data_IF_871911198848
#
_entry.id   IF_871911198848
#
_cell.length_a   1.000
_cell.length_b   1.000
_cell.length_c   1.000
_cell.angle_alpha   90.00
_cell.angle_beta   90.00
_cell.angle_gamma   90.00
#
_symmetry.space_group_name_H-M   'P 1'
#
loop_
_entity.id
_entity.type
_entity.pdbx_description
1 polymer ?
#
# COMPACT_ATOMS: atom_id res chain seq x y z
N UNK A 1 1.77 -7.20 -20.28
CA UNK A 1 1.21 -8.73 -19.80
C UNK A 1 -0.08 -8.40 -19.24
N UNK A 2 -1.41 -8.71 -19.51
CA UNK A 2 -2.41 -8.17 -18.71
C UNK A 2 -2.67 -9.12 -17.55
N UNK A 3 -3.29 -8.53 -16.28
CA UNK A 3 -3.42 -9.68 -15.33
C UNK A 3 -4.88 -10.19 -15.55
N UNK A 4 -5.32 -11.24 -15.07
CA UNK A 4 -6.40 -12.08 -15.45
C UNK A 4 -6.79 -12.89 -13.90
N UNK A 5 -7.44 -12.55 -13.32
CA UNK A 5 -8.01 -12.64 -12.31
C UNK A 5 -8.26 -14.11 -12.58
N UNK A 6 -8.24 -15.11 -12.13
CA UNK A 6 -8.08 -16.96 -12.34
C UNK A 6 -8.64 -17.28 -10.99
N UNK A 7 -10.72 -16.97 -11.45
CA UNK A 7 -11.48 -17.83 -11.06
C UNK A 7 -11.23 -18.97 -11.40
N UNK A 8 -11.09 -19.98 -10.34
CA UNK A 8 -10.85 -21.63 -10.15
C UNK A 8 -11.81 -22.52 -11.47
N UNK A 9 -11.40 -22.74 -12.98
CA UNK A 9 -12.07 -23.12 -13.66
C UNK A 9 -11.55 -23.09 -14.45
N UNK A 10 -10.33 -24.44 -14.88
CA UNK A 10 -10.63 -25.07 -16.11
C UNK A 10 -10.07 -24.67 -17.56
N UNK A 11 -8.81 -25.08 -18.22
CA UNK A 11 -8.59 -25.56 -19.51
C UNK A 11 -8.19 -24.53 -20.65
N UNK A 12 -7.10 -23.92 -20.81
CA UNK A 12 -6.78 -24.39 -22.55
C UNK A 12 -6.27 -23.01 -23.17
N UNK A 13 -4.49 -23.32 -23.20
CA UNK A 13 -3.53 -22.81 -24.50
C UNK A 13 -3.37 -21.48 -24.96
N UNK A 14 -1.88 -21.89 -25.07
CA UNK A 14 -1.18 -20.67 -26.33
C UNK A 14 -0.56 -20.05 -26.65
N UNK A 15 0.22 -19.11 -26.95
CA UNK A 15 1.14 -18.33 -27.93
C UNK A 15 1.82 -16.94 -27.84
N UNK A 16 2.86 -17.42 -27.16
CA UNK A 16 4.30 -16.44 -28.29
C UNK A 16 4.77 -15.61 -28.03
N UNK A 17 5.77 -15.22 -28.17
CA UNK A 17 6.70 -14.49 -29.04
C UNK A 17 7.85 -13.01 -27.57
N UNK A 18 9.20 -12.88 -27.67
CA UNK A 18 9.99 -11.83 -27.41
C UNK A 18 10.09 -11.06 -28.10
N UNK A 19 10.98 -9.99 -27.38
CA UNK A 19 11.26 -8.59 -28.13
C UNK A 19 12.14 -7.48 -27.18
N UNK A 20 13.18 -7.13 -26.79
CA UNK A 20 13.71 -6.42 -25.47
C UNK A 20 13.14 -5.11 -25.62
N UNK A 21 13.56 -4.33 -24.83
CA UNK A 21 13.73 -3.32 -24.19
C UNK A 21 14.07 -3.02 -22.76
N UNK A 22 15.66 -2.61 -22.57
CA UNK A 22 16.01 -2.51 -21.10
C UNK A 22 15.72 -1.19 -20.35
N UNK A 23 15.05 -1.03 -18.84
CA UNK A 23 15.02 0.16 -18.38
C UNK A 23 15.19 -0.04 -16.90
N UNK A 24 15.80 0.05 -16.16
CA UNK A 24 15.81 -0.18 -14.75
C UNK A 24 14.41 0.24 -13.89
N UNK A 25 13.33 -0.68 -13.85
CA UNK A 25 12.24 -0.49 -13.47
C UNK A 25 12.23 -0.73 -12.04
N UNK A 26 12.06 0.52 -10.72
CA UNK A 26 11.90 0.19 -9.46
C UNK A 26 9.99 -0.10 -9.75
N UNK A 27 9.84 -1.28 -8.77
CA UNK A 27 8.34 -1.79 -8.09
C UNK A 27 7.37 -2.24 -9.56
N UNK A 28 7.48 -3.46 -9.63
CA UNK A 28 5.98 -4.67 -10.46
C UNK A 28 5.03 -4.08 -9.69
N UNK A 29 4.00 -3.60 -10.40
CA UNK A 29 2.66 -3.24 -10.07
C UNK A 29 1.36 -4.34 -10.08
N UNK A 30 0.32 -4.36 -9.35
CA UNK A 30 -1.14 -5.03 -9.38
C UNK A 30 -1.92 -4.77 -8.62
N UNK A 31 -3.38 -4.91 -9.62
CA UNK A 31 -4.06 -4.06 -9.06
C UNK A 31 -5.31 -5.62 -9.09
N UNK A 32 -5.88 -5.81 -7.94
CA UNK A 32 -7.39 -6.48 -8.10
C UNK A 32 -8.52 -6.10 -7.22
N UNK A 33 -9.43 -6.62 -7.57
CA UNK A 33 -11.24 -6.32 -6.63
C UNK A 33 -11.46 -7.41 -5.72
N UNK A 34 -11.79 -7.19 -4.73
CA UNK A 34 -11.88 -7.95 -3.31
C UNK A 34 -13.21 -9.49 -3.11
N UNK A 35 -13.42 -9.61 -4.51
CA UNK A 35 -14.39 -10.45 -4.21
C UNK A 35 -13.87 -12.39 -4.88
N UNK A 36 -12.79 -12.30 -4.95
CA UNK A 36 -12.19 -13.69 -4.60
C UNK A 36 -10.50 -13.74 -3.17
N UNK A 37 -10.51 -14.74 -2.38
CA UNK A 37 -10.56 -14.69 -1.02
C UNK A 37 -8.63 -15.00 -1.67
N UNK A 38 -7.79 -14.48 -2.77
CA UNK A 38 -6.56 -15.01 -3.14
C UNK A 38 -6.10 -13.23 -3.95
N UNK A 39 -5.10 -12.43 -3.26
CA UNK A 39 -4.52 -11.51 -4.26
C UNK A 39 -2.98 -12.02 -4.64
N UNK A 40 -2.90 -12.51 -5.76
CA UNK A 40 -1.86 -12.56 -6.45
C UNK A 40 -1.16 -11.42 -6.59
N UNK A 41 0.30 -10.98 -6.48
CA UNK A 41 0.90 -10.05 -6.81
C UNK A 41 2.26 -10.62 -7.95
N UNK A 42 1.84 -10.71 -9.36
CA UNK A 42 2.97 -11.08 -9.95
C UNK A 42 4.43 -10.31 -10.61
N UNK A 43 5.45 -10.53 -10.17
CA UNK A 43 6.90 -10.40 -10.63
C UNK A 43 7.53 -11.38 -11.11
N UNK A 44 8.91 -11.15 -11.58
CA UNK A 44 10.25 -12.35 -11.63
C UNK A 44 10.75 -12.16 -10.31
N UNK A 45 11.06 -13.51 -9.61
CA UNK A 45 11.74 -13.74 -8.25
C UNK A 45 10.84 -13.81 -6.91
N UNK A 46 9.54 -12.88 -7.30
CA UNK A 46 8.53 -13.57 -5.61
C UNK A 46 7.29 -13.37 -5.93
N UNK A 47 6.61 -14.78 -5.54
CA UNK A 47 4.77 -14.25 -5.89
C UNK A 47 4.53 -14.18 -4.77
N UNK A 48 3.90 -12.81 -4.57
CA UNK A 48 3.27 -12.90 -2.67
C UNK A 48 1.29 -13.42 -3.11
N UNK A 49 0.72 -13.87 -2.14
CA UNK A 49 -0.59 -13.70 -1.92
C UNK A 49 -0.89 -13.29 -0.60
N UNK A 50 -1.98 -12.21 -1.06
CA UNK A 50 -2.58 -11.92 0.03
C UNK A 50 -3.92 -12.30 0.64
N UNK A 51 -4.24 -13.55 1.33
CA UNK A 51 -5.58 -13.80 1.72
C UNK A 51 -6.14 -13.45 2.74
N UNK A 52 -7.55 -13.16 2.37
CA UNK A 52 -8.67 -12.04 3.33
C UNK A 52 -9.24 -13.27 4.13
N UNK A 53 -9.13 -13.19 5.59
CA UNK A 53 -9.92 -13.58 6.34
C UNK A 53 -11.36 -12.64 7.09
N UNK A 54 -12.35 -12.79 6.85
CA UNK A 54 -13.86 -12.12 7.14
C UNK A 54 -13.32 -11.61 8.89
N UNK A 55 -13.25 -10.65 9.30
CA UNK A 55 -13.11 -10.47 10.80
C UNK A 55 -14.80 -11.16 11.61
N UNK A 56 -14.90 -11.33 13.01
CA UNK A 56 -15.73 -11.60 13.43
C UNK A 56 -16.59 -10.49 13.68
N UNK A 57 -18.13 -10.06 14.32
CA UNK A 57 -19.02 -8.94 14.52
C UNK A 57 -17.78 -8.32 15.43
N UNK A 58 -17.55 -7.20 15.35
CA UNK A 58 -17.21 -6.50 15.69
C UNK A 58 -15.29 -6.18 15.44
N UNK A 59 -14.52 -7.04 14.62
CA UNK A 59 -13.55 -7.45 14.37
C UNK A 59 -13.23 -7.35 12.86
N UNK A 60 -12.01 -6.10 12.06
CA UNK A 60 -11.70 -5.70 11.41
C UNK A 60 -11.48 -7.21 10.52
N UNK A 61 -11.77 -6.88 9.16
CA UNK A 61 -10.97 -7.80 7.89
C UNK A 61 -9.98 -8.43 8.36
N UNK A 62 -9.27 -9.96 8.47
CA UNK A 62 -7.64 -9.71 9.05
C UNK A 62 -6.98 -10.39 7.30
N UNK A 63 -5.67 -9.68 7.24
CA UNK A 63 -4.88 -9.89 6.21
C UNK A 63 -4.09 -11.14 6.53
N UNK A 64 -3.67 -12.10 5.60
CA UNK A 64 -2.83 -12.47 5.71
C UNK A 64 -1.88 -12.74 4.57
N UNK A 65 -0.53 -12.67 4.50
CA UNK A 65 0.74 -12.76 3.64
C UNK A 65 1.13 -13.94 3.69
N UNK A 66 1.33 -14.41 2.13
CA UNK A 66 2.02 -15.50 2.00
C UNK A 66 2.52 -15.84 0.80
N UNK A 67 3.55 -16.30 0.52
CA UNK A 67 4.94 -16.78 0.01
C UNK A 67 3.88 -18.08 -1.16
N UNK A 68 4.10 -17.32 -2.46
CA UNK A 68 3.64 -18.33 -3.53
C UNK A 68 4.30 -19.20 -3.65
N UNK A 69 6.10 -19.25 -3.40
CA UNK A 69 6.90 -20.22 -4.33
C UNK A 69 6.80 -21.68 -2.73
N UNK A 70 6.85 -23.08 -3.15
CA UNK A 70 6.48 -24.11 -2.77
C UNK A 70 6.52 -24.94 -1.42
N UNK A 71 7.33 -23.73 -0.59
CA UNK A 71 6.94 -23.63 0.83
C UNK A 71 6.52 -22.47 1.35
N UNK A 72 4.86 -22.93 1.52
CA UNK A 72 4.01 -21.51 1.97
C UNK A 72 4.90 -21.13 3.16
N UNK A 73 5.56 -20.10 3.06
CA UNK A 73 5.86 -19.44 4.03
C UNK A 73 4.90 -18.27 4.45
N UNK A 74 4.38 -18.64 5.57
CA UNK A 74 3.28 -17.01 6.32
C UNK A 74 4.31 -16.01 6.83
N UNK A 75 4.38 -15.21 6.01
CA UNK A 75 5.02 -14.02 6.15
C UNK A 75 4.81 -13.39 7.02
N UNK A 76 3.52 -12.82 7.45
CA UNK A 76 3.18 -12.36 8.67
C UNK A 76 1.36 -11.94 8.24
N UNK A 77 0.80 -11.51 9.45
CA UNK A 77 -0.83 -11.54 9.18
C UNK A 77 -1.08 -9.98 10.18
N UNK A 78 -2.32 -9.78 9.97
CA UNK A 78 -3.21 -8.09 10.58
C UNK A 78 -4.08 -7.76 10.24
N UNK A 79 -4.39 -6.83 11.47
CA UNK A 79 -5.88 -5.84 10.98
C UNK A 79 -6.13 -5.69 9.75
N UNK A 80 -6.73 -5.13 8.83
CA UNK A 80 -7.28 -3.92 7.96
C UNK A 80 -7.57 -2.80 8.68
N UNK A 81 -7.42 -1.56 7.93
CA UNK A 81 -7.96 -0.47 8.58
C UNK A 81 -9.44 -0.82 8.29
N UNK A 82 -10.52 -0.53 9.45
CA UNK A 82 -11.77 -0.35 10.27
C UNK A 82 -12.67 0.13 9.04
N UNK A 83 -11.94 0.95 8.40
CA UNK A 83 -12.73 1.90 7.44
C UNK A 83 -12.72 1.15 6.03
N UNK A 84 -12.18 0.11 5.93
CA UNK A 84 -12.46 -0.73 4.82
C UNK A 84 -13.28 -2.11 4.91
N UNK A 85 -14.49 -2.00 6.63
CA UNK A 85 -14.93 -2.90 6.41
C UNK A 85 -14.48 -4.50 6.45
N UNK A 86 -15.81 -5.34 7.17
CA UNK A 86 -15.40 -6.70 8.04
C UNK A 86 -15.05 -7.46 6.94
N UNK A 87 -15.62 -7.27 5.46
CA UNK A 87 -14.86 -7.90 4.61
C UNK A 87 -14.12 -7.17 3.13
N UNK A 88 -13.26 -5.80 3.11
CA UNK A 88 -13.34 -5.23 2.87
C UNK A 88 -13.66 -4.43 1.40
N UNK A 89 -14.72 -4.68 1.52
CA UNK A 89 -15.52 -4.59 0.22
C UNK A 89 -15.47 -3.00 0.00
N UNK A 90 -14.90 -1.80 0.80
CA UNK A 90 -14.90 -0.50 0.51
C UNK A 90 -13.26 -0.28 0.31
N UNK A 91 -12.80 -1.15 0.29
CA UNK A 91 -11.37 -0.93 0.27
C UNK A 91 -10.72 -1.50 -1.79
N UNK A 92 -9.83 -0.89 -1.88
CA UNK A 92 -8.70 -1.39 -2.88
C UNK A 92 -7.66 -1.66 -2.67
N UNK A 93 -7.21 -2.99 -2.90
CA UNK A 93 -6.10 -3.42 -2.53
C UNK A 93 -4.79 -3.35 -3.76
N UNK A 94 -3.66 -2.75 -3.29
CA UNK A 94 -2.40 -2.46 -4.01
C UNK A 94 -1.22 -2.76 -3.23
N UNK A 95 -0.13 -3.99 -4.35
CA UNK A 95 0.93 -4.38 -3.49
C UNK A 95 2.23 -4.29 -4.21
N UNK A 96 3.47 -4.76 -3.56
CA UNK A 96 4.27 -4.46 -3.60
C UNK A 96 5.37 -5.09 -2.84
N UNK A 97 6.52 -5.83 -3.93
CA UNK A 97 7.57 -6.43 -2.48
C UNK A 97 9.01 -5.48 -3.39
N UNK A 98 9.52 -5.36 -1.74
CA UNK A 98 10.68 -4.37 -1.43
C UNK A 98 12.11 -5.35 -0.90
N UNK A 99 13.45 -4.37 -0.78
CA UNK A 99 14.10 -5.07 -0.11
C UNK A 99 13.92 -4.91 1.61
N UNK A 100 12.76 -4.17 1.40
CA UNK A 100 12.50 -4.09 3.22
C UNK A 100 11.15 -5.01 3.27
N UNK A 101 10.58 -5.48 2.08
CA UNK A 101 9.44 -6.96 2.55
C UNK A 101 8.35 -6.19 1.80
N UNK A 102 7.33 -6.92 2.31
CA UNK A 102 6.07 -6.18 1.25
C UNK A 102 5.29 -4.92 1.33
N UNK A 103 4.88 -4.23 0.83
CA UNK A 103 4.51 -3.32 0.80
C UNK A 103 2.58 -3.53 0.66
N UNK A 104 1.73 -2.60 1.05
CA UNK A 104 0.51 -2.70 0.54
C UNK A 104 -0.38 -1.23 0.76
N UNK A 105 -0.81 -1.06 -0.22
CA UNK A 105 -1.53 0.08 -0.67
C UNK A 105 -3.30 -0.24 -0.17
N UNK A 106 -3.79 0.01 0.62
CA UNK A 106 -5.38 0.23 0.89
C UNK A 106 -5.86 1.77 0.69
N UNK A 107 -6.76 1.52 -0.42
CA UNK A 107 -7.65 2.68 -0.43
C UNK A 107 -9.28 2.89 -0.96
N UNK A 108 -9.45 3.23 0.39
CA UNK A 108 -10.81 3.53 0.66
C UNK A 108 -11.71 4.45 -0.05
N UNK A 109 -12.28 3.48 -0.96
CA UNK A 109 -13.43 3.95 -2.45
C UNK A 109 -14.47 5.13 -1.46
N UNK A 110 -14.71 5.91 -2.10
CA UNK A 110 -15.50 7.45 -1.87
C UNK A 110 -16.96 7.07 -2.47
N UNK A 111 -18.05 7.26 -2.01
CA UNK A 111 -19.10 7.00 -2.12
C UNK A 111 -19.37 7.64 -3.38
N UNK A 112 -18.93 9.16 -3.39
CA UNK A 112 -19.03 10.08 -4.36
C UNK A 112 -18.16 10.41 -5.25
N UNK A 113 -17.16 10.04 -5.28
CA UNK A 113 -16.15 10.32 -6.22
C UNK A 113 -15.28 8.74 -6.54
N UNK A 114 -14.87 9.03 -7.75
CA UNK A 114 -13.62 7.98 -8.28
C UNK A 114 -12.16 8.10 -7.32
N UNK A 115 -12.17 9.34 -6.64
CA UNK A 115 -11.15 9.58 -5.61
C UNK A 115 -11.21 8.58 -4.44
N UNK A 116 -9.59 8.37 -3.98
CA UNK A 116 -10.48 7.86 -2.39
C UNK A 116 -10.82 8.57 -1.22
N UNK A 117 -11.07 8.15 -0.31
CA UNK A 117 -11.49 9.26 0.83
C UNK A 117 -10.21 9.26 1.51
N UNK A 118 -9.52 7.89 1.85
CA UNK A 118 -8.24 7.87 2.16
C UNK A 118 -7.49 7.12 1.95
N UNK A 119 -6.27 7.16 1.98
CA UNK A 119 -5.20 5.80 1.68
C UNK A 119 -4.12 4.95 2.91
N UNK A 120 -4.13 4.26 2.96
CA UNK A 120 -3.62 3.60 3.96
C UNK A 120 -2.14 2.94 3.26
N UNK A 121 -1.30 3.16 3.77
CA UNK A 121 -0.05 1.58 3.69
C UNK A 121 0.22 0.86 4.84
N UNK A 122 0.31 -0.31 4.41
CA UNK A 122 0.60 -1.53 5.22
C UNK A 122 1.72 -2.53 4.81
N UNK A 123 2.85 -2.28 6.12
CA UNK A 123 3.67 -3.28 5.89
C UNK A 123 3.73 -4.34 7.16
N UNK A 124 4.87 -5.01 6.91
CA UNK A 124 5.08 -5.93 8.12
C UNK A 124 6.42 -5.67 9.17
N UNK A 125 5.95 -6.29 10.22
CA UNK A 125 7.01 -5.68 11.37
C UNK A 125 7.37 -6.97 12.29
N UNK A 126 8.22 -7.90 11.87
CA UNK A 126 8.85 -8.87 12.86
C UNK A 126 7.06 -9.68 12.99
N UNK A 127 6.87 -9.92 10.95
CA UNK A 127 5.72 -10.93 10.90
C UNK A 127 4.32 -10.67 11.43
N UNK A 128 4.12 -9.06 12.13
CA UNK A 128 2.99 -8.37 12.23
C UNK A 128 2.59 -7.25 10.96
N UNK A 129 1.45 -7.45 10.16
CA UNK A 129 1.14 -6.45 9.27
C UNK A 129 0.62 -5.31 9.80
N UNK A 130 0.89 -4.31 10.05
CA UNK A 130 0.59 -3.28 10.51
C UNK A 130 0.23 -2.26 9.28
N UNK A 131 -0.43 -1.00 9.72
CA UNK A 131 -1.02 0.14 8.68
C UNK A 131 -0.70 1.01 9.49
N UNK A 132 -0.67 2.41 8.51
CA UNK A 132 -1.08 3.75 8.70
C UNK A 132 -1.73 4.52 7.76
N UNK A 133 -2.51 5.55 8.06
CA UNK A 133 -2.99 6.59 7.05
C UNK A 133 -1.94 7.40 6.88
N UNK A 134 -2.11 7.65 5.31
CA UNK A 134 -1.13 8.14 4.58
C UNK A 134 -1.62 9.76 4.29
N UNK A 135 -2.53 10.05 4.63
CA UNK A 135 -3.86 11.23 4.12
C UNK A 135 -3.98 12.17 5.27
N UNK A 136 -3.38 13.51 5.77
CA UNK A 136 -3.18 13.97 6.82
C UNK A 136 -3.94 15.31 6.46
N UNK A 137 -4.94 15.69 7.24
CA UNK A 137 -4.94 16.96 7.06
C UNK A 137 -5.95 17.98 6.14
N UNK A 138 -6.43 19.09 5.67
CA UNK A 138 -7.62 19.11 5.11
C UNK A 138 -7.07 19.08 3.30
N UNK A 139 -8.13 18.20 2.85
CA UNK A 139 -8.76 18.39 1.35
C UNK A 139 -9.01 19.02 0.79
N UNK A 140 -7.52 18.91 -0.47
CA UNK A 140 -8.17 19.79 -1.84
C UNK A 140 -9.14 19.59 -2.44
N UNK A 141 -9.74 20.37 -3.12
CA UNK A 141 -10.99 20.64 -3.96
C UNK A 141 -10.51 21.06 -5.84
N UNK A 142 -10.67 19.79 -6.66
CA UNK A 142 -10.58 20.00 -8.40
C UNK A 142 -11.82 20.10 -8.68
N UNK A 143 -11.94 21.25 -9.40
CA UNK A 143 -13.44 21.07 -9.83
C UNK A 143 -14.81 20.64 -9.01
N UNK A 144 -14.47 21.36 -8.21
CA UNK A 144 -15.88 20.96 -7.18
C UNK A 144 -15.73 19.74 -6.58
N UNK A 145 -15.07 18.96 -7.06
CA UNK A 145 -14.81 17.36 -6.34
C UNK A 145 -13.89 17.82 -5.32
N UNK A 146 -13.81 17.14 -4.13
CA UNK A 146 -12.88 16.85 -2.95
C UNK A 146 -11.91 15.74 -3.32
N UNK A 147 -10.39 16.03 -3.54
CA UNK A 147 -9.56 14.77 -4.26
C UNK A 147 -8.74 14.41 -2.80
N UNK A 148 -8.73 14.64 -2.06
CA UNK A 148 -7.76 14.51 -0.94
C UNK A 148 -6.40 15.67 -0.57
N UNK A 149 -6.18 15.91 0.48
CA UNK A 149 -4.88 16.74 1.01
C UNK A 149 -3.59 16.89 -0.18
N UNK A 150 -3.36 17.87 -0.77
CA UNK A 150 -2.14 18.07 -1.06
C UNK A 150 -1.06 17.23 -0.91
N UNK A 151 -0.40 16.85 0.25
CA UNK A 151 0.81 16.07 0.74
C UNK A 151 -0.10 14.62 1.34
N UNK A 152 0.86 13.57 1.60
CA UNK A 152 0.68 12.43 1.80
C UNK A 152 2.14 12.18 2.77
N UNK A 153 1.74 11.01 3.65
CA UNK A 153 3.08 10.58 4.24
C UNK A 153 3.13 9.17 2.94
N UNK A 154 4.61 8.83 2.83
CA UNK A 154 4.06 8.06 2.01
C UNK A 154 5.35 7.08 2.22
N UNK A 155 5.57 5.76 1.44
CA UNK A 155 6.55 4.91 2.70
C UNK A 155 8.04 5.23 1.03
N UNK A 156 8.83 5.36 2.05
CA UNK A 156 10.25 5.27 1.58
C UNK A 156 11.67 4.35 2.04
N UNK A 157 12.63 4.12 1.22
CA UNK A 157 13.90 2.92 2.07
C UNK A 157 14.83 4.13 2.04
N UNK A 158 15.18 4.58 3.14
CA UNK A 158 16.71 5.37 3.52
C UNK A 158 17.62 4.65 3.99
N UNK A 159 17.62 3.61 3.26
CA UNK A 159 19.00 2.86 3.38
C UNK A 159 19.27 2.14 5.02
N UNK A 160 18.72 2.49 5.78
CA UNK A 160 19.03 1.88 7.06
C UNK A 160 17.86 0.94 7.80
N UNK A 161 17.24 0.13 6.69
CA UNK A 161 16.60 -1.49 6.84
C UNK A 161 15.35 -0.98 7.14
N UNK A 162 14.60 0.18 7.47
CA UNK A 162 13.52 0.49 8.00
C UNK A 162 12.94 1.12 7.28
N UNK A 163 11.04 0.81 6.65
CA UNK A 163 10.67 1.51 6.07
C UNK A 163 9.97 3.07 6.48
N UNK A 164 10.44 4.06 6.07
CA UNK A 164 10.14 5.87 6.61
C UNK A 164 8.85 5.56 5.85
N UNK A 165 7.81 6.34 6.69
CA UNK A 165 6.41 7.72 6.40
C UNK A 165 6.98 8.83 5.93
N UNK A 166 7.06 9.64 4.51
CA UNK A 166 8.17 10.61 4.72
C UNK A 166 6.80 11.68 4.02
N UNK A 167 6.87 13.14 4.32
CA UNK A 167 6.02 13.87 3.87
C UNK A 167 6.37 13.70 1.79
N UNK A 168 5.28 13.29 1.11
CA UNK A 168 5.74 13.45 -0.28
C UNK A 168 4.45 14.31 -1.01
N UNK A 169 4.60 14.96 -2.09
CA UNK A 169 3.63 15.83 -3.13
C UNK A 169 2.82 14.63 -4.01
N UNK A 170 1.65 14.71 -3.71
CA UNK A 170 0.89 14.05 -3.82
C UNK A 170 -0.16 14.82 -5.89
N UNK A 171 -0.07 16.29 -5.52
CA UNK A 171 -0.29 16.81 -6.36
C UNK A 171 0.86 17.55 -7.06
N UNK A 172 0.80 18.01 -8.57
CA UNK A 172 1.47 18.55 -9.23
C UNK A 172 2.22 19.42 -8.49
N UNK A 173 1.05 20.31 -7.69
CA UNK A 173 0.97 21.57 -7.63
C UNK A 173 2.04 22.17 -6.27
N UNK A 174 1.90 21.02 -5.18
CA UNK A 174 2.26 21.00 -4.02
C UNK A 174 3.97 20.91 -3.98
N UNK A 175 4.54 20.69 -5.41
CA UNK A 175 5.82 20.42 -5.45
C UNK A 175 7.03 21.48 -5.25
N UNK A 176 6.59 22.95 -4.81
CA UNK A 176 7.21 23.61 -4.38
C UNK A 176 6.90 24.08 -3.15
N UNK A 177 5.31 24.11 -2.63
CA UNK A 177 4.81 24.69 -1.59
C UNK A 177 5.29 23.86 -0.15
N UNK A 178 5.23 24.72 0.92
CA UNK A 178 5.50 24.04 2.42
C UNK A 178 4.81 22.91 2.03
N UNK A 179 5.55 21.82 3.24
CA UNK A 179 4.87 20.92 3.78
C UNK A 179 4.11 21.53 4.96
N UNK A 180 2.63 20.60 5.02
CA UNK A 180 2.28 20.99 6.17
C UNK A 180 2.71 20.68 7.66
N UNK A 181 3.33 21.42 8.73
CA UNK A 181 3.74 21.13 9.67
C UNK A 181 3.14 19.69 10.52
N UNK A 182 1.87 19.75 10.78
CA UNK A 182 1.04 18.51 11.10
C UNK A 182 1.53 17.29 10.17
N UNK A 183 1.83 17.55 9.16
CA UNK A 183 1.70 16.29 8.10
C UNK A 183 3.53 15.77 8.71
N UNK A 184 4.48 16.94 8.73
CA UNK A 184 5.58 16.91 8.95
C UNK A 184 6.02 16.48 10.60
N UNK A 185 5.56 16.48 11.22
CA UNK A 185 5.39 16.28 12.67
C UNK A 185 5.32 14.08 12.75
N UNK A 186 4.31 13.88 11.90
CA UNK A 186 4.26 12.35 11.60
C UNK A 186 5.23 11.96 10.40
N UNK A 187 6.11 12.87 10.19
CA UNK A 187 7.37 12.01 9.10
C UNK A 187 8.26 11.32 10.16
N UNK A 188 8.70 9.73 9.62
CA UNK A 188 9.80 8.84 10.19
C UNK A 188 9.29 7.45 10.26
N UNK A 189 9.98 6.77 11.18
CA UNK A 189 9.99 5.49 11.04
C UNK A 189 8.52 5.33 12.44
N UNK A 190 7.54 4.66 11.89
CA UNK A 190 6.61 4.61 12.80
C UNK A 190 6.95 3.47 14.09
N UNK A 191 6.53 3.39 14.95
CA UNK A 191 6.83 2.31 15.55
C UNK A 191 5.39 0.98 15.95
N UNK A 192 5.57 0.24 16.45
CA UNK A 192 4.33 -0.89 16.82
C UNK A 192 4.17 -1.48 18.14
N UNK A 193 3.07 -0.99 18.50
CA UNK A 193 2.54 -1.54 20.01
C UNK A 193 1.31 -2.19 19.85
N UNK A 194 1.14 -3.01 20.46
CA UNK A 194 -0.15 -3.75 20.34
C UNK A 194 -0.75 -4.01 18.83
N UNK A 195 0.05 -4.47 18.55
CA UNK A 195 -0.09 -4.78 16.86
C UNK A 195 -0.48 -3.56 16.26
N UNK A 196 -0.47 -2.26 16.09
CA UNK A 196 -0.65 -0.92 15.79
C UNK A 196 0.39 0.19 15.18
N UNK A 197 0.09 0.52 14.23
CA UNK A 197 1.52 1.65 14.07
C UNK A 197 1.27 2.86 14.97
N UNK A 198 2.14 2.99 15.28
CA UNK A 198 2.51 4.41 16.06
C UNK A 198 3.52 5.56 15.45
N UNK A 199 2.92 6.80 15.37
CA UNK A 199 3.65 8.03 14.79
C UNK A 199 4.79 8.09 15.44
N UNK A 200 6.27 8.85 15.32
CA UNK A 200 7.00 8.85 16.06
C UNK A 200 6.76 10.26 16.79
N UNK A 201 7.19 10.18 17.92
CA UNK A 201 7.25 11.04 19.35
C UNK A 201 7.35 12.74 18.71
N UNK A 202 8.61 12.49 17.42
CA UNK A 202 8.93 14.03 17.00
C UNK A 202 9.11 13.51 15.42
N UNK A 203 8.44 14.41 14.72
CA UNK A 203 9.22 14.31 13.09
C UNK A 203 10.30 14.28 12.84
N UNK A 204 10.54 13.62 12.11
CA UNK A 204 12.20 13.33 11.20
C UNK A 204 12.79 14.34 10.13
N UNK A 205 13.85 15.06 10.17
CA UNK A 205 14.21 15.87 9.92
C UNK A 205 14.36 15.05 8.05
N UNK A 206 14.16 14.46 7.98
CA UNK A 206 15.13 13.33 6.70
C UNK A 206 13.74 13.85 5.51
N UNK A 207 14.26 14.49 4.46
CA UNK A 207 13.73 15.13 3.31
C UNK A 207 13.04 13.55 2.31
N UNK A 208 12.08 13.52 1.73
CA UNK A 208 11.84 12.81 0.91
C UNK A 208 12.69 12.39 -0.21
N UNK A 209 12.78 13.49 -0.97
CA UNK A 209 13.81 13.25 -1.81
C UNK A 209 15.71 13.01 -1.61
N UNK A 210 15.73 12.85 -0.25
CA UNK A 210 16.88 11.81 0.12
C UNK A 210 16.88 10.15 0.40
N UNK A 211 15.59 9.52 -0.34
CA UNK A 211 15.30 8.64 0.72
C UNK A 211 14.53 7.90 -1.46
N UNK A 212 14.64 6.87 -1.46
CA UNK A 212 14.07 6.02 -2.19
C UNK A 212 12.34 5.89 -2.36
N UNK A 213 11.54 6.29 -3.13
CA UNK A 213 10.39 6.21 -2.73
C UNK A 213 10.10 4.00 -2.94
N UNK A 214 9.41 3.88 -2.57
CA UNK A 214 8.55 2.59 -3.01
C UNK A 214 7.53 2.15 -3.52
N UNK A 215 7.14 3.47 -3.29
CA UNK A 215 5.72 3.86 -4.67
C UNK A 215 6.21 4.81 -4.96
N UNK A 216 5.63 4.54 -6.66
CA UNK A 216 6.15 6.43 -7.83
C UNK A 216 5.04 7.33 -6.97
N UNK A 217 3.71 6.72 -6.88
CA UNK A 217 2.83 8.23 -6.39
C UNK A 217 1.87 7.60 -5.70
N UNK A 218 1.32 8.46 -4.68
CA UNK A 218 -0.13 8.18 -4.22
C UNK A 218 -1.28 8.58 -4.70
N UNK A 219 -2.23 7.54 -4.78
CA UNK A 219 -3.45 8.29 -5.75
C UNK A 219 -3.70 9.40 -4.64
#
# INVERSE_FOLDING_TARGET
MACVAQTSGGEGAEGASRGPSQGLESGRRCSASPEAAVLSFEGEGCPVSVELEAGGEGEGARLNLQGLEAEVLDLGAGTAPPACGETLARCELEGWTTDLGPVLLLRERGHESEMPVQVYVAWLVDGVLVHAPTWHGIPSVADHTRIGPAYALAPHDCGDGAIHLLPAPRLPEARGEAVPGSLAALAGVWSVSEGEAQPPEAGSERAADSCAALIDALP
#
